data_IF_923436694933
#
_entry.id   IF_923436694933
#
_cell.length_a   1.000
_cell.length_b   1.000
_cell.length_c   1.000
_cell.angle_alpha   90.00
_cell.angle_beta   90.00
_cell.angle_gamma   90.00
#
_symmetry.space_group_name_H-M   'P 1'
#
loop_
_entity.id
_entity.type
_entity.pdbx_description
1 polymer ?
#
# COMPACT_ATOMS: atom_id res chain seq x y z
N UNK A 1 -55.41 3.80 -3.06
CA UNK A 1 -54.75 4.53 -4.05
C UNK A 1 -53.71 5.75 -3.33
N UNK A 2 -54.16 6.88 -3.02
CA UNK A 2 -53.33 7.96 -1.92
C UNK A 2 -52.00 7.18 -1.64
N UNK A 3 -52.56 6.28 -0.47
CA UNK A 3 -51.67 6.02 0.62
C UNK A 3 -50.60 4.85 -0.31
N UNK A 4 -50.80 4.18 -1.00
CA UNK A 4 -49.77 3.72 -1.45
C UNK A 4 -48.78 4.34 -2.53
N UNK A 5 -49.17 5.72 -2.71
CA UNK A 5 -47.91 6.71 -3.21
C UNK A 5 -47.21 7.40 -2.51
N UNK A 6 -47.98 7.90 -1.32
CA UNK A 6 -47.05 8.16 -0.54
C UNK A 6 -46.14 7.41 0.00
N UNK A 7 -46.13 5.77 0.16
CA UNK A 7 -45.34 4.65 0.84
C UNK A 7 -43.89 4.84 -0.18
N UNK A 8 -44.68 4.42 -1.57
CA UNK A 8 -43.40 4.76 -2.28
C UNK A 8 -42.45 5.25 -2.84
N UNK A 9 -43.21 6.93 -2.93
CA UNK A 9 -42.53 8.17 -2.94
C UNK A 9 -41.39 8.30 -1.65
N UNK A 10 -42.22 7.79 -0.06
CA UNK A 10 -40.75 7.88 1.13
C UNK A 10 -40.14 6.59 1.03
N UNK A 11 -40.15 5.33 0.47
CA UNK A 11 -39.47 4.27 -0.09
C UNK A 11 -38.52 4.45 -1.34
N UNK A 12 -38.37 5.61 -2.56
CA UNK A 12 -37.77 6.11 -3.12
C UNK A 12 -36.63 7.18 -2.42
N UNK A 13 -37.50 7.55 -1.50
CA UNK A 13 -36.51 8.95 -0.97
C UNK A 13 -35.16 8.36 -0.25
N UNK A 14 -36.02 7.51 0.29
CA UNK A 14 -34.09 6.15 1.67
C UNK A 14 -33.84 5.83 0.27
N UNK A 15 -34.12 5.47 -0.76
CA UNK A 15 -33.51 4.17 -1.30
C UNK A 15 -32.24 5.78 -2.27
N UNK A 16 -32.51 6.99 -2.39
CA UNK A 16 -31.74 7.72 -2.98
C UNK A 16 -30.86 8.64 -1.93
N UNK A 17 -30.87 7.93 -0.60
CA UNK A 17 -29.37 8.36 0.24
C UNK A 17 -28.16 7.17 0.19
N UNK A 18 -28.59 6.02 -0.46
CA UNK A 18 -27.41 5.20 -0.58
C UNK A 18 -26.35 5.94 -1.67
N UNK A 19 -25.65 6.67 -1.18
CA UNK A 19 -24.51 7.37 -1.74
C UNK A 19 -22.97 6.37 -1.40
N UNK A 20 -22.96 5.41 -2.20
CA UNK A 20 -21.43 4.88 -2.50
C UNK A 20 -20.56 5.87 -1.90
N UNK A 21 -19.43 5.20 -0.75
CA UNK A 21 -18.25 5.80 -0.15
C UNK A 21 -17.28 6.20 -1.12
N UNK A 22 -16.53 7.30 -0.85
CA UNK A 22 -15.12 7.73 -1.73
C UNK A 22 -13.90 6.99 -1.35
N UNK A 23 -13.52 5.96 -1.70
CA UNK A 23 -12.56 5.10 -1.26
C UNK A 23 -11.08 5.57 -2.26
N UNK A 24 -10.00 5.90 -1.54
CA UNK A 24 -8.78 5.99 -2.06
C UNK A 24 -7.60 4.58 -1.77
N UNK A 25 -7.34 3.84 -3.12
CA UNK A 25 -6.41 2.82 -3.03
C UNK A 25 -5.31 3.19 -3.46
N UNK A 26 -4.26 2.66 -3.08
CA UNK A 26 -2.82 2.93 -3.05
C UNK A 26 -2.05 1.83 -3.20
N UNK A 27 -1.81 1.38 -4.50
CA UNK A 27 -0.63 0.53 -4.97
C UNK A 27 0.04 1.39 -5.36
N UNK A 28 1.55 1.69 -5.24
CA UNK A 28 2.16 2.37 -6.27
C UNK A 28 3.50 1.48 -6.14
N UNK A 29 3.26 0.46 -5.77
CA UNK A 29 4.49 -0.55 -6.02
C UNK A 29 5.04 -0.73 -7.58
N UNK A 30 6.12 -0.84 -8.45
CA UNK A 30 6.14 -1.09 -9.65
C UNK A 30 5.83 -2.14 -10.46
N UNK A 31 5.80 -3.15 -9.58
CA UNK A 31 5.10 -4.53 -10.11
C UNK A 31 3.91 -4.83 -10.54
N UNK A 32 3.54 -5.69 -11.50
CA UNK A 32 1.89 -5.81 -11.81
C UNK A 32 1.71 -7.34 -10.55
N UNK A 33 2.10 -8.16 -10.36
CA UNK A 33 1.23 -8.81 -9.67
C UNK A 33 0.96 -7.94 -8.41
N UNK A 34 1.98 -7.14 -7.95
CA UNK A 34 1.31 -6.71 -6.42
C UNK A 34 -0.44 -5.85 -7.04
N UNK A 35 -0.25 -5.08 -8.05
CA UNK A 35 -1.78 -4.47 -8.63
C UNK A 35 -2.58 -4.98 -8.94
N UNK A 36 -2.23 -6.57 -9.53
CA UNK A 36 -3.50 -7.41 -9.71
C UNK A 36 -4.94 -7.30 -9.03
N UNK A 37 -4.15 -7.68 -7.36
CA UNK A 37 -5.26 -7.86 -6.25
C UNK A 37 -6.12 -6.37 -6.04
N UNK A 38 -5.20 -5.46 -5.89
CA UNK A 38 -6.26 -4.20 -6.06
C UNK A 38 -6.70 -3.77 -6.75
N UNK A 39 -6.65 -3.71 -8.16
CA UNK A 39 -7.14 -3.88 -9.33
C UNK A 39 -9.25 -4.34 -8.96
N UNK A 40 -8.40 -5.66 -8.76
CA UNK A 40 -9.64 -6.29 -8.45
C UNK A 40 -10.68 -5.96 -7.18
N UNK A 41 -9.96 -5.45 -6.06
CA UNK A 41 -10.21 -4.98 -4.60
C UNK A 41 -11.24 -3.00 -5.21
N UNK A 42 -10.33 -2.42 -6.10
CA UNK A 42 -10.78 -1.47 -6.68
C UNK A 42 -12.24 -1.30 -7.66
N UNK A 43 -11.96 -2.58 -8.45
CA UNK A 43 -13.01 -2.75 -9.58
C UNK A 43 -14.51 -3.66 -8.63
N UNK A 44 -14.07 -4.09 -8.00
CA UNK A 44 -15.81 -4.64 -7.07
C UNK A 44 -16.24 -3.95 -6.51
N UNK A 45 -15.48 -2.68 -5.73
CA UNK A 45 -15.64 -1.69 -4.92
C UNK A 45 -16.63 -0.95 -5.59
N UNK A 46 -16.16 -0.34 -7.24
CA UNK A 46 -16.67 0.27 -8.00
C UNK A 46 -18.44 -0.46 -8.60
N UNK A 47 -18.11 -1.55 -8.95
CA UNK A 47 -19.56 -2.48 -9.17
C UNK A 47 -20.51 -2.36 -7.73
N UNK A 48 -19.78 -1.76 -6.34
CA UNK A 48 -21.31 -1.61 -5.99
C UNK A 48 -21.36 -0.38 -5.54
N UNK A 49 -21.25 0.89 -6.67
CA UNK A 49 -21.64 1.73 -6.47
C UNK A 49 -20.52 3.07 -5.85
N UNK A 50 -19.73 2.25 -5.45
CA UNK A 50 -18.61 3.17 -4.85
C UNK A 50 -17.26 3.97 -5.47
N UNK A 51 -17.19 5.37 -5.57
CA UNK A 51 -16.13 6.04 -5.76
C UNK A 51 -14.65 6.09 -5.84
N UNK A 52 -14.08 5.22 -6.42
CA UNK A 52 -12.49 4.90 -6.40
C UNK A 52 -11.70 5.60 -7.01
N UNK A 53 -10.64 6.24 -6.31
CA UNK A 53 -9.87 7.12 -6.77
C UNK A 53 -8.30 5.85 -6.38
N UNK A 54 -7.39 5.74 -7.52
CA UNK A 54 -6.67 4.50 -7.50
C UNK A 54 -5.29 5.27 -7.84
N UNK A 55 -4.17 5.35 -6.92
CA UNK A 55 -2.84 5.46 -7.14
C UNK A 55 -1.64 4.30 -7.73
N UNK A 56 -1.82 4.43 -8.93
CA UNK A 56 -0.93 3.31 -9.50
C UNK A 56 0.04 3.90 -10.71
N UNK A 57 0.93 2.56 -10.90
CA UNK A 57 1.64 2.72 -12.44
C UNK A 57 1.25 2.15 -13.83
N UNK A 58 -0.54 1.72 -13.39
CA UNK A 58 -1.13 0.54 -14.15
C UNK A 58 -2.54 1.60 -14.26
N UNK A 59 -2.52 2.32 -14.94
CA UNK A 59 -3.90 2.58 -15.92
C UNK A 59 -5.08 2.23 -16.25
N UNK A 60 -6.14 1.88 -16.10
CA UNK A 60 -7.03 1.55 -17.17
C UNK A 60 -6.50 1.65 -18.81
N UNK A 61 -6.74 0.91 -19.16
CA UNK A 61 -6.88 0.39 -21.11
C UNK A 61 -8.31 1.06 -21.32
N UNK A 62 -9.04 0.96 -20.43
CA UNK A 62 -10.83 1.76 -20.81
C UNK A 62 -11.35 2.59 -19.90
N UNK A 63 -11.99 2.94 -20.01
CA UNK A 63 -12.71 3.86 -19.02
C UNK A 63 -13.76 2.86 -18.22
N UNK A 64 -13.77 2.48 -17.03
CA UNK A 64 -14.25 2.01 -15.84
C UNK A 64 -15.41 2.91 -14.66
N UNK A 65 -16.55 3.16 -14.87
CA UNK A 65 -17.00 3.53 -13.88
C UNK A 65 -17.08 3.87 -12.71
N UNK A 66 -17.08 5.20 -11.72
CA UNK A 66 -16.28 5.46 -10.76
C UNK A 66 -15.17 5.14 -10.49
N UNK A 67 -14.20 4.76 -11.47
CA UNK A 67 -12.96 4.35 -11.14
C UNK A 67 -11.96 5.96 -11.54
N UNK A 68 -11.27 5.99 -10.31
CA UNK A 68 -10.30 7.07 -11.29
C UNK A 68 -8.85 6.88 -11.54
N UNK A 69 -8.52 6.83 -12.12
CA UNK A 69 -6.88 6.83 -12.36
C UNK A 69 -6.36 8.14 -11.93
N UNK A 70 -5.37 7.61 -10.73
CA UNK A 70 -4.47 8.80 -9.87
C UNK A 70 -3.02 8.26 -10.84
N UNK A 71 -2.76 8.17 -12.36
CA UNK A 71 -1.84 7.20 -12.49
C UNK A 71 -0.59 7.92 -12.59
N UNK A 72 0.69 7.21 -11.99
CA UNK A 72 2.21 7.52 -11.84
C UNK A 72 2.90 6.90 -12.69
N UNK A 73 1.77 6.04 -14.03
CA UNK A 73 3.17 5.44 -15.25
C UNK A 73 4.05 6.10 -15.59
N UNK A 74 5.37 6.00 -15.56
CA UNK A 74 6.49 6.23 -16.24
C UNK A 74 7.23 7.37 -15.35
N UNK A 75 6.61 7.31 -13.92
CA UNK A 75 7.93 7.97 -13.31
C UNK A 75 8.84 6.73 -12.81
N UNK A 76 8.76 6.00 -12.75
CA UNK A 76 9.76 4.23 -12.91
C UNK A 76 9.55 3.72 -13.97
N UNK A 77 10.83 2.79 -14.31
CA UNK A 77 10.89 1.35 -15.45
C UNK A 77 9.69 0.37 -14.41
N UNK A 78 8.73 0.19 -15.00
CA UNK A 78 7.99 -0.85 -14.54
C UNK A 78 9.32 -2.15 -14.33
N UNK A 79 9.04 -3.02 -13.69
CA UNK A 79 9.57 -4.54 -13.18
C UNK A 79 8.75 -5.08 -14.28
N UNK A 80 9.22 -5.70 -14.99
CA UNK A 80 8.84 -7.38 -15.58
C UNK A 80 8.72 -8.56 -14.58
N UNK A 81 7.45 -9.58 -14.21
CA UNK A 81 8.28 -10.21 -13.40
C UNK A 81 9.43 -10.84 -13.33
N UNK A 82 10.35 -11.47 -14.41
CA UNK A 82 11.44 -12.29 -14.60
C UNK A 82 12.75 -11.22 -14.00
N UNK A 83 12.83 -9.77 -13.96
CA UNK A 83 13.54 -8.91 -12.75
C UNK A 83 13.86 -9.56 -11.56
N UNK A 84 12.58 -9.03 -10.88
CA UNK A 84 12.37 -9.18 -9.26
C UNK A 84 12.93 -10.38 -8.53
N UNK A 85 13.08 -11.59 -9.55
CA UNK A 85 12.92 -12.79 -9.01
C UNK A 85 14.52 -13.16 -8.98
N UNK A 86 15.43 -12.43 -10.15
CA UNK A 86 16.87 -13.27 -10.45
C UNK A 86 17.45 -11.80 -9.47
N UNK A 87 17.06 -10.74 -9.15
CA UNK A 87 17.97 -10.09 -7.78
C UNK A 87 17.54 -10.19 -6.80
N UNK A 88 16.61 -10.54 -6.19
CA UNK A 88 16.72 -11.57 -5.07
C UNK A 88 16.86 -12.42 -4.49
N UNK A 89 17.72 -13.25 -4.21
CA UNK A 89 19.07 -14.35 -4.14
C UNK A 89 18.45 -15.35 -3.81
N UNK A 90 17.42 -14.96 -2.15
CA UNK A 90 17.10 -15.82 -1.21
C UNK A 90 18.50 -16.53 -0.51
N UNK A 91 19.21 -16.63 -0.61
CA UNK A 91 21.00 -17.11 -0.26
C UNK A 91 21.48 -15.49 0.59
N UNK A 92 21.42 -14.49 0.11
CA UNK A 92 22.00 -13.75 1.13
C UNK A 92 20.87 -12.57 1.49
N UNK A 93 20.24 -12.94 3.26
CA UNK A 93 19.43 -12.18 3.44
C UNK A 93 19.29 -10.79 3.66
N UNK A 94 20.70 -10.24 4.41
CA UNK A 94 21.38 -9.01 4.40
C UNK A 94 21.09 -8.32 2.99
N UNK A 95 21.62 -8.36 2.01
CA UNK A 95 21.83 -7.77 0.79
C UNK A 95 20.45 -7.65 -0.09
N UNK A 96 19.73 -8.64 0.20
CA UNK A 96 18.29 -8.83 -0.34
C UNK A 96 17.65 -7.92 0.78
N UNK A 97 17.31 -7.89 2.06
CA UNK A 97 17.14 -6.65 2.37
C UNK A 97 16.96 -5.17 2.19
N UNK A 98 18.84 -4.73 1.75
CA UNK A 98 18.73 -3.39 1.36
C UNK A 98 18.37 -3.35 0.37
N UNK A 99 18.04 -5.00 -0.33
CA UNK A 99 17.64 -4.40 -2.02
C UNK A 99 16.05 -3.73 -1.71
N UNK A 100 15.49 -4.73 -1.33
CA UNK A 100 13.80 -4.47 -1.22
C UNK A 100 14.09 -2.80 -0.69
N UNK A 101 14.51 -2.70 0.31
CA UNK A 101 14.42 -1.11 0.99
C UNK A 101 15.01 -0.04 0.34
N UNK A 102 15.68 -0.74 -0.48
CA UNK A 102 16.32 0.37 -1.49
C UNK A 102 15.41 0.79 -2.63
N UNK A 103 14.83 -0.35 -3.04
CA UNK A 103 13.60 -0.17 -3.53
C UNK A 103 12.35 0.79 -3.18
N UNK A 104 12.14 0.18 -2.11
CA UNK A 104 11.09 0.96 -0.96
C UNK A 104 11.06 2.43 -1.30
N UNK A 105 12.67 2.99 -0.94
CA UNK A 105 12.72 4.42 -1.28
C UNK A 105 12.77 5.40 -2.39
N UNK A 106 13.43 4.14 -3.63
CA UNK A 106 13.31 4.85 -4.60
C UNK A 106 11.92 4.67 -5.51
N UNK A 107 10.78 3.78 -5.26
CA UNK A 107 9.68 4.30 -5.34
C UNK A 107 9.04 5.46 -4.51
N UNK A 108 9.03 5.40 -3.16
CA UNK A 108 8.73 6.64 -2.20
C UNK A 108 9.16 7.71 -3.15
N UNK A 109 10.38 7.94 -3.92
CA UNK A 109 11.19 9.45 -4.10
C UNK A 109 10.26 9.52 -5.09
N UNK A 110 10.38 8.64 -6.12
CA UNK A 110 10.23 8.55 -7.38
C UNK A 110 8.28 9.29 -7.65
N UNK A 111 7.42 8.55 -6.82
CA UNK A 111 6.02 8.71 -6.78
C UNK A 111 5.96 9.81 -6.16
N UNK A 112 5.95 10.27 -4.86
CA UNK A 112 5.81 11.38 -4.38
C UNK A 112 6.56 12.69 -5.38
N UNK A 113 7.45 12.49 -6.02
CA UNK A 113 7.88 13.11 -6.56
C UNK A 113 6.82 13.61 -8.16
N UNK A 114 5.91 13.00 -8.22
CA UNK A 114 4.91 13.11 -9.38
C UNK A 114 3.89 14.28 -9.18
N UNK A 115 3.31 14.83 -9.94
CA UNK A 115 2.38 16.08 -10.28
C UNK A 115 1.21 15.02 -9.58
N UNK A 116 0.77 13.69 -10.10
CA UNK A 116 -0.47 13.17 -9.67
C UNK A 116 -0.44 12.74 -8.20
N UNK A 117 0.77 12.33 -7.66
CA UNK A 117 1.00 12.26 -6.03
C UNK A 117 0.79 13.49 -5.56
N UNK A 118 1.41 14.83 -5.63
CA UNK A 118 1.46 15.84 -5.08
C UNK A 118 0.33 16.51 -5.06
N UNK A 119 -0.09 16.73 -6.69
CA UNK A 119 -1.69 17.22 -6.62
C UNK A 119 -2.95 16.79 -5.39
N UNK A 120 -2.96 14.84 -5.80
CA UNK A 120 -3.69 14.26 -4.50
C UNK A 120 -3.32 14.76 -2.89
N UNK A 121 -1.90 14.93 -2.61
CA UNK A 121 -1.88 15.40 -1.42
C UNK A 121 -1.98 17.23 -1.14
N UNK A 122 -2.17 17.67 -2.01
CA UNK A 122 -2.37 19.25 -1.61
C UNK A 122 -4.20 18.90 -2.32
N UNK A 123 -4.88 18.21 -2.25
CA UNK A 123 -6.00 18.09 -2.67
C UNK A 123 -7.29 18.32 -1.59
N UNK A 124 -8.63 19.28 -1.61
CA UNK A 124 -9.25 18.87 -0.70
C UNK A 124 -10.30 17.64 -0.42
N UNK A 125 -9.64 16.52 -1.37
CA UNK A 125 -10.75 15.90 -1.32
C UNK A 125 -10.85 14.63 -0.41
N UNK A 126 -11.88 14.21 0.51
CA UNK A 126 -12.58 13.60 1.41
C UNK A 126 -13.01 12.64 1.20
N UNK A 127 -12.24 11.26 1.78
CA UNK A 127 -12.04 9.46 1.75
C UNK A 127 -12.57 9.31 3.13
N UNK A 128 -13.67 8.17 2.77
CA UNK A 128 -14.09 7.30 4.09
C UNK A 128 -13.51 6.50 4.36
N UNK A 129 -12.68 5.32 3.63
CA UNK A 129 -11.78 4.64 3.34
C UNK A 129 -10.46 4.65 2.45
N UNK A 130 -9.75 4.73 3.27
CA UNK A 130 -8.36 4.09 2.14
C UNK A 130 -7.93 2.84 2.29
N UNK A 131 -7.16 1.74 1.25
CA UNK A 131 -6.95 1.15 1.09
C UNK A 131 -5.37 0.99 0.94
N UNK A 132 -4.71 0.62 1.50
CA UNK A 132 -2.95 0.72 1.30
C UNK A 132 -2.27 -0.48 0.89
N UNK A 133 -1.34 -0.70 0.26
CA UNK A 133 -0.03 -1.54 0.10
C UNK A 133 0.60 -1.39 1.30
N UNK A 134 1.02 -2.62 2.06
CA UNK A 134 2.06 -2.87 3.12
C UNK A 134 3.40 -3.66 2.35
N UNK A 135 4.22 -3.11 2.62
CA UNK A 135 5.49 -4.57 1.67
C UNK A 135 6.43 -3.96 2.03
N UNK A 136 7.64 -3.19 1.35
CA UNK A 136 8.63 -1.89 1.53
C UNK A 136 8.66 -0.80 1.54
N UNK A 137 8.00 0.23 1.16
CA UNK A 137 7.80 1.22 2.08
C UNK A 137 6.57 1.54 3.09
N UNK A 138 6.73 2.77 3.93
CA UNK A 138 5.52 3.51 4.49
C UNK A 138 5.39 4.86 4.15
N UNK A 139 5.54 5.02 3.17
CA UNK A 139 5.80 6.53 2.63
C UNK A 139 4.12 6.90 2.37
N UNK A 140 3.66 6.06 1.70
CA UNK A 140 2.39 6.28 1.50
C UNK A 140 1.30 6.50 2.32
N UNK A 141 1.46 5.68 4.09
CA UNK A 141 0.89 6.02 4.78
C UNK A 141 0.60 7.63 5.54
N UNK A 142 1.96 8.56 4.90
CA UNK A 142 1.58 9.71 4.43
C UNK A 142 0.26 10.64 3.67
N UNK A 143 -0.44 9.50 2.66
CA UNK A 143 -2.06 10.07 2.48
C UNK A 143 -3.38 9.31 3.43
N UNK A 144 -2.48 8.51 4.32
CA UNK A 144 -3.71 8.36 5.66
C UNK A 144 -3.63 9.36 6.74
N UNK A 145 -2.44 9.92 6.82
CA UNK A 145 -1.92 10.68 8.42
C UNK A 145 -2.67 12.16 7.29
N UNK A 146 -2.30 12.61 6.06
CA UNK A 146 -2.74 14.18 5.21
C UNK A 146 -4.80 13.72 5.50
N UNK A 147 -5.43 12.52 4.79
CA UNK A 147 -7.15 12.83 4.86
C UNK A 147 -7.65 11.86 6.11
N UNK A 148 -6.63 11.86 7.35
CA UNK A 148 -7.50 11.37 8.78
C UNK A 148 -8.81 10.38 8.02
N UNK A 149 -8.51 9.54 7.08
CA UNK A 149 -9.83 8.51 7.06
C UNK A 149 -9.19 7.32 7.73
N UNK A 150 -10.41 6.35 8.40
CA UNK A 150 -9.71 4.88 8.34
C UNK A 150 -9.23 4.54 7.00
N UNK A 151 -8.14 2.99 7.35
CA UNK A 151 -7.84 2.62 6.56
C UNK A 151 -7.34 1.03 6.65
N UNK A 152 -7.51 0.62 5.78
CA UNK A 152 -7.04 -1.44 5.59
C UNK A 152 -5.67 -1.23 4.97
N UNK A 153 -4.84 -2.05 5.05
CA UNK A 153 -3.42 -2.50 4.79
C UNK A 153 -3.40 -3.67 4.40
N UNK A 154 -3.27 -3.99 3.08
CA UNK A 154 -3.21 -4.97 2.64
C UNK A 154 -2.17 -5.06 1.80
N UNK A 155 -1.24 -6.81 1.93
CA UNK A 155 -0.27 -7.08 1.60
C UNK A 155 -0.72 -8.08 0.08
N UNK A 156 0.09 -7.52 -0.85
CA UNK A 156 -0.01 -8.60 -2.33
C UNK A 156 1.72 -9.84 -2.14
N UNK A 157 2.29 -9.14 -1.13
CA UNK A 157 3.08 -10.31 -1.48
C UNK A 157 3.09 -11.86 -0.33
N UNK A 158 4.22 -11.88 -0.10
CA UNK A 158 4.41 -12.58 1.24
C UNK A 158 4.80 -11.69 2.34
N UNK A 159 4.24 -11.87 3.57
CA UNK A 159 4.36 -10.76 4.81
C UNK A 159 5.97 -10.59 5.77
N UNK A 160 7.02 -9.93 4.93
CA UNK A 160 8.24 -10.03 5.54
C UNK A 160 7.65 -9.53 7.25
N UNK A 161 8.84 -10.85 7.75
CA UNK A 161 8.80 -10.41 9.50
C UNK A 161 8.66 -9.13 9.91
N UNK A 162 9.15 -8.14 9.73
CA UNK A 162 8.95 -6.73 9.88
C UNK A 162 7.33 -6.10 9.52
N UNK A 163 6.64 -6.42 8.97
CA UNK A 163 5.32 -6.41 8.71
C UNK A 163 4.34 -7.11 9.44
N UNK A 164 4.64 -8.22 9.68
CA UNK A 164 3.61 -8.94 10.30
C UNK A 164 2.90 -8.87 11.71
N UNK A 165 3.62 -7.57 12.19
CA UNK A 165 3.12 -7.19 13.90
C UNK A 165 2.35 -6.01 13.52
N UNK A 166 2.64 -5.70 12.12
CA UNK A 166 1.35 -4.57 12.02
C UNK A 166 0.00 -5.22 11.38
N UNK A 167 -0.03 -6.58 11.05
CA UNK A 167 -0.85 -6.87 10.71
C UNK A 167 -1.72 -7.84 12.04
N UNK A 168 -0.82 -7.94 12.95
CA UNK A 168 -1.76 -8.90 14.33
C UNK A 168 -1.32 -10.10 14.17
N UNK A 169 -0.97 -10.64 13.36
CA UNK A 169 -0.28 -12.42 12.56
C UNK A 169 0.89 -12.84 13.98
N UNK A 170 1.41 -13.96 14.21
CA UNK A 170 2.18 -14.65 14.43
C UNK A 170 3.70 -14.55 13.83
N UNK A 171 4.69 -13.73 14.38
CA UNK A 171 6.33 -13.91 13.64
C UNK A 171 6.76 -14.70 14.42
N UNK A 172 6.64 -16.33 14.72
CA UNK A 172 7.75 -16.77 15.69
C UNK A 172 8.87 -17.50 14.57
N UNK A 173 9.94 -17.48 14.45
CA UNK A 173 11.21 -17.56 14.28
C UNK A 173 11.66 -19.14 14.12
N UNK A 174 10.75 -19.84 14.85
CA UNK A 174 11.01 -21.57 15.18
C UNK A 174 10.24 -22.35 14.34
N UNK A 175 9.04 -21.80 13.85
CA UNK A 175 8.32 -22.25 12.84
C UNK A 175 7.66 -21.54 11.89
N UNK A 176 8.21 -20.59 11.35
CA UNK A 176 7.52 -19.35 10.55
C UNK A 176 9.04 -19.45 9.82
N UNK A 177 9.40 -19.73 8.83
CA UNK A 177 10.24 -19.37 7.44
C UNK A 177 10.45 -18.25 7.21
N UNK A 178 11.92 -17.29 7.42
CA UNK A 178 12.02 -15.88 7.23
C UNK A 178 11.86 -15.62 5.90
N UNK A 179 10.97 -14.40 4.98
CA UNK A 179 11.16 -14.13 3.89
C UNK A 179 12.16 -14.29 3.39
N UNK A 180 13.18 -13.99 3.75
CA UNK A 180 14.76 -13.55 2.81
C UNK A 180 15.38 -15.14 2.69
N UNK A 181 14.93 -15.91 3.55
CA UNK A 181 15.33 -17.45 3.33
C UNK A 181 14.86 -18.45 2.56
N UNK A 182 15.36 -19.28 1.73
CA UNK A 182 14.90 -20.15 0.86
C UNK A 182 14.48 -20.87 2.15
N UNK A 183 14.00 -21.23 2.70
CA UNK A 183 13.19 -22.60 3.80
C UNK A 183 11.67 -22.99 3.63
N UNK A 184 11.77 -24.20 3.82
CA UNK A 184 10.72 -24.00 3.72
C UNK A 184 9.69 -24.66 5.22
N UNK A 185 8.33 -24.80 5.57
CA UNK A 185 7.83 -24.71 6.69
C UNK A 185 8.52 -26.17 7.68
N UNK A 186 8.90 -26.72 7.28
CA UNK A 186 9.60 -27.91 7.29
C UNK A 186 11.09 -27.84 8.17
N UNK A 187 11.43 -26.90 8.61
CA UNK A 187 12.82 -26.49 8.85
C UNK A 187 13.28 -27.99 10.30
N UNK A 188 14.23 -28.20 10.10
CA UNK A 188 15.39 -29.05 10.68
C UNK A 188 15.77 -28.08 12.11
N UNK A 189 16.79 -28.30 12.81
CA UNK A 189 17.28 -27.28 14.18
C UNK A 189 17.98 -26.57 13.92
N UNK A 190 18.77 -26.88 12.77
CA UNK A 190 19.90 -25.74 12.48
C UNK A 190 19.22 -24.57 11.50
N UNK A 191 18.34 -25.05 10.81
CA UNK A 191 17.57 -24.18 9.74
C UNK A 191 16.62 -23.42 10.59
N UNK A 192 16.37 -23.65 11.71
CA UNK A 192 15.37 -22.75 12.72
C UNK A 192 15.68 -22.08 13.30
N UNK A 193 17.45 -22.39 14.18
CA UNK A 193 18.52 -22.01 14.48
C UNK A 193 19.21 -20.54 13.68
N UNK A 194 19.55 -20.88 12.59
CA UNK A 194 19.85 -19.79 11.33
C UNK A 194 18.59 -18.98 11.35
N UNK A 195 17.66 -19.41 11.01
CA UNK A 195 15.86 -18.38 10.60
C UNK A 195 16.33 -17.75 11.87
N UNK A 196 16.13 -17.81 13.03
CA UNK A 196 15.66 -17.27 13.90
C UNK A 196 16.87 -16.04 14.43
N UNK A 197 18.25 -16.61 14.28
CA UNK A 197 19.32 -15.47 14.23
C UNK A 197 19.05 -14.36 13.48
N UNK A 198 18.69 -14.81 11.71
CA UNK A 198 18.45 -13.83 10.17
C UNK A 198 17.36 -13.13 11.29
N UNK A 199 16.43 -13.54 11.15
CA UNK A 199 14.81 -13.17 11.68
C UNK A 199 15.53 -11.54 12.50
N UNK A 200 15.95 -11.60 13.92
CA UNK A 200 16.29 -11.24 15.05
C UNK A 200 17.23 -9.92 13.87
N UNK A 201 18.10 -10.44 13.70
CA UNK A 201 19.11 -9.50 12.87
C UNK A 201 18.61 -8.26 12.32
N UNK A 202 17.63 -9.19 11.43
CA UNK A 202 17.10 -8.39 10.05
C UNK A 202 15.89 -7.20 10.86
N UNK A 203 15.07 -7.82 12.19
CA UNK A 203 14.52 -6.65 12.71
C UNK A 203 15.40 -5.76 13.56
N UNK A 204 16.56 -6.37 14.21
CA UNK A 204 17.31 -4.76 14.79
C UNK A 204 18.16 -4.20 13.88
N UNK A 205 18.10 -4.43 12.59
CA UNK A 205 18.71 -3.69 11.39
C UNK A 205 17.55 -2.75 11.27
N UNK A 206 16.46 -3.14 10.88
CA UNK A 206 15.46 -2.44 10.74
C UNK A 206 15.02 -1.08 11.83
N UNK A 207 14.97 -1.53 12.86
CA UNK A 207 14.54 -0.53 13.97
C UNK A 207 15.48 0.19 14.52
N UNK A 208 16.95 0.23 13.74
CA UNK A 208 17.93 0.90 14.61
C UNK A 208 18.71 1.83 12.98
N UNK A 209 18.49 1.22 11.78
CA UNK A 209 18.64 2.17 10.60
C UNK A 209 17.69 2.65 9.95
N UNK A 210 16.65 1.58 9.35
CA UNK A 210 15.60 2.00 8.54
C UNK A 210 14.51 2.97 8.81
N UNK A 211 13.92 2.37 10.17
CA UNK A 211 12.70 2.63 10.54
C UNK A 211 13.11 4.77 11.03
N UNK A 212 14.81 4.94 11.53
CA UNK A 212 14.72 5.99 11.84
C UNK A 212 15.06 6.99 10.30
N UNK A 213 15.49 6.27 9.00
CA UNK A 213 15.72 7.25 7.92
C UNK A 213 14.36 7.59 7.45
N UNK A 214 13.35 6.27 6.98
CA UNK A 214 11.79 6.54 6.96
C UNK A 214 11.02 7.43 7.79
N UNK A 215 10.82 7.80 9.21
CA UNK A 215 10.93 9.03 9.95
C UNK A 215 11.12 10.40 9.63
N UNK A 216 12.56 10.15 9.23
CA UNK A 216 13.07 11.17 8.57
C UNK A 216 12.31 12.06 7.42
N UNK A 217 12.13 11.26 6.39
CA UNK A 217 11.25 11.58 5.58
C UNK A 217 9.85 11.73 5.33
N UNK A 218 9.21 10.73 6.41
CA UNK A 218 8.03 10.83 6.64
C UNK A 218 7.64 12.55 7.43
N UNK A 219 8.62 12.55 8.28
CA UNK A 219 8.28 14.06 8.92
C UNK A 219 8.90 15.06 7.89
N UNK A 220 9.63 14.98 7.50
CA UNK A 220 10.07 16.48 6.15
C UNK A 220 9.07 16.48 5.21
N UNK A 221 7.79 15.29 4.74
CA UNK A 221 7.09 15.69 4.06
C UNK A 221 5.93 16.18 4.49
N UNK A 222 5.52 16.09 5.80
CA UNK A 222 4.72 15.90 6.54
C UNK A 222 4.89 17.71 7.03
N UNK A 223 6.10 17.69 7.55
CA UNK A 223 6.52 19.38 7.76
C UNK A 223 6.63 20.47 6.55
N UNK A 224 6.97 19.66 5.25
CA UNK A 224 6.89 20.58 4.10
C UNK A 224 5.10 20.59 3.75
N UNK A 225 4.42 19.48 3.73
CA UNK A 225 3.10 19.44 3.84
C UNK A 225 2.06 20.78 4.72
N UNK A 226 2.69 20.86 5.91
CA UNK A 226 2.54 21.99 6.84
C UNK A 226 2.93 23.27 6.69
N UNK A 227 3.92 23.52 6.53
CA UNK A 227 4.57 24.61 6.19
C UNK A 227 4.51 25.11 4.68
N UNK A 228 3.37 24.35 3.76
CA UNK A 228 3.17 25.13 2.59
C UNK A 228 2.09 26.97 3.11
N UNK A 229 3.18 27.72 2.61
CA UNK A 229 2.48 29.06 3.40
C UNK A 229 1.04 29.08 3.33
N UNK A 230 0.35 29.36 4.34
CA UNK A 230 -0.89 30.12 4.35
C UNK A 230 -0.85 31.51 3.24
N UNK A 231 -1.57 30.75 1.88
CA UNK A 231 -1.33 31.86 1.18
C UNK A 231 -2.03 32.71 1.56
N UNK A 232 -1.39 34.58 1.81
CA UNK A 232 -2.09 35.55 1.60
C UNK A 232 -2.42 35.64 0.51
#
# INVERSE_FOLDING_TARGET
MKSFLWIFTLICLILDNVRGFRILVLCPHISRSHFTIFEAIAKGLTDHGHVVDVLSHFPQSSKVLNYNDISVAGSMKLQTNDLLITDISFHNPVSDFFFIHQMGEDTCNSVMSTKAALDLLHSNKKYDLIITEVFNTDCFLGFVHKFKAPFIAVSAAHIIPMAAERFGIPDNPSYIPNAFLSYDAEMNFVERFLNTVTTLSLNLMRKYYYDPKHHKVATRTSESSLMSPRMA
#
